data_IF_242118911318
#
_entry.id   IF_242118911318
#
_cell.length_a   1.000
_cell.length_b   1.000
_cell.length_c   1.000
_cell.angle_alpha   90.00
_cell.angle_beta   90.00
_cell.angle_gamma   90.00
#
_symmetry.space_group_name_H-M   'P 1'
#
loop_
_entity.id
_entity.type
_entity.pdbx_description
1 polymer ?
#
# COMPACT_ATOMS: atom_id res chain seq x y z
N UNK A 1 17.43 -11.68 1.37
CA UNK A 1 16.62 -10.79 0.89
C UNK A 1 15.99 -10.00 1.80
N UNK A 2 16.38 -8.35 1.94
CA UNK A 2 16.17 -7.58 2.91
C UNK A 2 14.44 -7.60 2.95
N UNK A 3 13.65 -7.65 3.97
CA UNK A 3 11.92 -7.25 3.51
C UNK A 3 12.02 -5.93 3.95
N UNK A 4 12.78 -4.95 4.46
CA UNK A 4 13.04 -3.48 4.24
C UNK A 4 13.26 -2.71 2.87
N UNK A 5 12.72 -1.81 2.40
CA UNK A 5 12.44 -1.05 1.60
C UNK A 5 13.93 -0.30 1.21
N UNK A 6 14.62 -0.97 0.59
CA UNK A 6 15.84 0.48 0.17
C UNK A 6 15.12 1.31 -1.01
N UNK A 7 15.34 2.81 -0.10
CA UNK A 7 14.67 3.86 -0.50
C UNK A 7 16.05 5.20 -0.55
N UNK A 8 15.65 5.78 -1.51
CA UNK A 8 16.34 7.54 -1.59
C UNK A 8 16.38 7.98 -0.18
N UNK A 9 17.25 9.19 -0.21
CA UNK A 9 17.22 10.25 0.65
C UNK A 9 16.18 10.93 0.80
N UNK A 10 15.46 11.27 1.66
CA UNK A 10 14.42 11.69 2.17
C UNK A 10 14.53 13.16 1.73
N UNK A 11 13.40 14.17 1.67
CA UNK A 11 12.26 13.73 1.74
C UNK A 11 11.10 12.84 0.75
N UNK A 12 10.32 12.03 1.00
CA UNK A 12 9.50 11.39 0.11
C UNK A 12 8.19 11.03 1.01
N UNK A 13 7.26 10.91 0.27
CA UNK A 13 5.76 10.07 0.74
C UNK A 13 5.68 8.67 1.16
N UNK A 14 4.74 8.89 2.13
CA UNK A 14 4.72 7.58 2.87
C UNK A 14 2.87 7.41 2.38
N UNK A 15 2.34 6.14 1.74
CA UNK A 15 0.57 5.84 2.30
C UNK A 15 0.96 4.77 2.47
N UNK A 16 0.06 4.81 4.28
CA UNK A 16 0.12 3.88 5.08
C UNK A 16 -1.29 3.36 4.85
N UNK A 17 -1.67 1.86 4.70
CA UNK A 17 -3.02 1.43 4.44
C UNK A 17 -2.67 0.13 5.85
N UNK A 18 -3.83 0.76 6.57
CA UNK A 18 -4.50 0.15 7.65
C UNK A 18 -5.63 -0.44 7.24
N UNK A 19 -5.47 -2.22 7.43
CA UNK A 19 -6.99 -3.04 7.20
C UNK A 19 -7.18 -4.06 7.95
N UNK A 20 -8.71 -4.28 8.42
CA UNK A 20 -8.98 -5.63 8.70
C UNK A 20 -9.05 -6.17 7.56
N UNK A 21 -9.25 -8.10 7.68
CA UNK A 21 -9.72 -8.55 6.55
C UNK A 21 -11.00 -9.33 6.97
N UNK A 22 -11.91 -9.34 5.87
CA UNK A 22 -13.25 -10.66 6.08
C UNK A 22 -12.63 -11.85 6.02
N UNK A 23 -13.61 -12.52 6.54
CA UNK A 23 -13.57 -14.12 6.64
C UNK A 23 -12.81 -14.95 5.36
N UNK A 24 -12.40 -15.62 4.91
CA UNK A 24 -12.53 -16.44 3.80
C UNK A 24 -11.53 -15.31 3.08
N UNK A 25 -10.81 -16.05 2.11
CA UNK A 25 -9.87 -15.46 1.30
C UNK A 25 -11.07 -14.57 -0.14
N UNK A 26 -11.72 -15.29 -0.33
CA UNK A 26 -12.38 -14.62 -1.77
C UNK A 26 -11.65 -13.80 -2.67
N UNK A 27 -10.84 -14.71 -3.45
CA UNK A 27 -10.01 -14.03 -4.07
C UNK A 27 -8.85 -12.83 -4.08
N UNK A 28 -8.70 -13.12 -2.70
CA UNK A 28 -8.15 -11.41 -1.54
C UNK A 28 -6.61 -11.85 -2.32
N UNK A 29 -5.88 -13.26 -2.03
CA UNK A 29 -4.89 -13.18 -2.76
C UNK A 29 -4.22 -12.89 -3.96
N UNK A 30 -5.07 -12.90 -4.85
CA UNK A 30 -4.64 -12.77 -6.38
C UNK A 30 -5.08 -11.43 -6.56
N UNK A 31 -5.72 -10.71 -5.82
CA UNK A 31 -6.14 -9.00 -5.75
C UNK A 31 -4.85 -8.39 -5.55
N UNK A 32 -4.34 -8.88 -4.05
CA UNK A 32 -3.63 -8.50 -3.57
C UNK A 32 -2.23 -8.51 -4.51
N UNK A 33 -1.75 -9.21 -5.11
CA UNK A 33 -0.71 -9.60 -5.92
C UNK A 33 -0.98 -8.60 -6.86
N UNK A 34 -1.64 -8.73 -7.70
CA UNK A 34 -2.47 -7.58 -8.71
C UNK A 34 -1.85 -6.42 -8.15
N UNK A 35 -2.34 -5.58 -6.96
CA UNK A 35 -1.77 -4.51 -6.55
C UNK A 35 -0.43 -4.05 -6.73
N UNK A 36 0.23 -4.86 -6.02
CA UNK A 36 1.68 -5.51 -5.63
C UNK A 36 1.91 -4.54 -7.47
N UNK A 37 1.68 -5.27 -8.43
CA UNK A 37 2.26 -5.42 -9.76
C UNK A 37 1.77 -3.95 -10.16
N UNK A 38 0.78 -3.33 -9.62
CA UNK A 38 0.29 -2.29 -10.45
C UNK A 38 1.04 -1.05 -9.59
N UNK A 39 1.26 -1.35 -8.48
CA UNK A 39 2.51 -0.13 -7.63
C UNK A 39 3.64 -0.03 -8.47
N UNK A 40 4.31 -1.13 -8.84
CA UNK A 40 5.56 -1.09 -9.17
C UNK A 40 5.57 -0.37 -10.54
N UNK A 41 4.33 -0.49 -11.34
CA UNK A 41 4.43 -0.08 -12.74
C UNK A 41 4.36 1.85 -12.64
N UNK A 42 3.86 2.26 -11.55
CA UNK A 42 3.53 3.57 -11.63
C UNK A 42 4.69 4.58 -11.48
N UNK A 43 4.52 5.17 -12.12
CA UNK A 43 5.35 6.34 -12.20
C UNK A 43 5.71 6.95 -10.30
N UNK A 44 6.90 7.16 -10.26
CA UNK A 44 7.14 8.12 -8.75
C UNK A 44 7.13 6.42 -7.98
N UNK A 45 6.58 5.47 -7.93
CA UNK A 45 6.91 4.41 -6.73
C UNK A 45 8.30 4.23 -6.48
N UNK A 46 8.28 4.01 -5.76
CA UNK A 46 9.88 3.93 -4.45
C UNK A 46 10.01 2.52 -3.70
N UNK A 47 8.63 1.90 -3.46
CA UNK A 47 8.73 0.75 -2.71
C UNK A 47 7.75 0.28 -1.82
N UNK A 48 7.63 -0.52 -1.19
CA UNK A 48 6.82 -1.11 0.11
C UNK A 48 6.95 -2.07 1.03
N UNK A 49 6.66 -2.08 1.98
CA UNK A 49 6.94 -3.11 3.18
C UNK A 49 5.45 -3.58 3.21
N UNK A 50 5.37 -4.26 3.99
CA UNK A 50 3.87 -5.09 4.36
C UNK A 50 3.99 -6.32 5.26
N UNK A 51 2.84 -5.86 6.25
CA UNK A 51 3.28 -7.21 6.90
C UNK A 51 1.36 -7.58 7.57
N UNK A 52 1.13 -8.22 7.90
CA UNK A 52 -0.21 -8.89 8.72
C UNK A 52 -0.39 -9.73 9.47
N UNK A 53 -0.88 -9.53 10.64
CA UNK A 53 -0.70 -10.32 12.07
C UNK A 53 -2.36 -9.83 12.73
N UNK A 54 -2.76 -11.66 13.09
CA UNK A 54 -4.19 -11.26 14.05
C UNK A 54 -5.11 -10.20 13.86
N UNK A 55 -5.32 -10.22 12.29
CA UNK A 55 -6.59 -9.13 12.06
C UNK A 55 -6.19 -7.61 11.35
N UNK A 56 -4.91 -7.18 11.68
CA UNK A 56 -4.20 -6.35 11.53
C UNK A 56 -3.60 -6.41 10.65
N UNK A 57 -3.50 -5.86 9.01
CA UNK A 57 -2.40 -5.56 8.13
C UNK A 57 -2.42 -4.17 8.09
N UNK A 58 -0.80 -3.86 8.04
CA UNK A 58 -0.08 -2.41 7.35
C UNK A 58 0.48 -2.68 6.37
N UNK A 59 0.31 -1.82 5.26
CA UNK A 59 0.87 -1.83 3.84
C UNK A 59 1.40 -0.80 4.12
N UNK A 60 3.00 -0.44 3.66
CA UNK A 60 3.27 1.12 3.45
C UNK A 60 4.22 1.50 2.18
N UNK A 61 3.08 2.38 1.06
CA UNK A 61 4.20 2.72 -0.11
C UNK A 61 4.81 3.77 -0.07
N UNK A 62 5.84 3.67 -0.57
CA UNK A 62 6.44 5.16 -0.96
C UNK A 62 6.80 5.47 -2.14
N UNK A 63 6.81 6.99 -2.22
CA UNK A 63 6.10 7.78 -3.26
C UNK A 63 7.42 8.77 -3.14
N UNK A 64 8.14 9.57 -4.39
CA UNK A 64 8.59 10.51 -4.55
C UNK A 64 7.94 11.60 -4.05
N UNK A 65 6.88 11.92 -4.12
CA UNK A 65 5.66 13.05 -3.61
C UNK A 65 4.61 12.89 -3.44
N UNK A 66 3.68 13.64 -3.07
CA UNK A 66 2.89 13.42 -2.62
C UNK A 66 1.60 13.54 -4.28
N UNK A 67 2.35 14.08 -5.43
CA UNK A 67 1.06 13.63 -6.23
C UNK A 67 1.37 12.41 -6.71
N UNK A 68 2.52 11.67 -7.02
CA UNK A 68 2.26 10.09 -7.33
C UNK A 68 1.47 9.25 -6.13
N UNK A 69 1.65 9.65 -5.18
CA UNK A 69 0.59 9.38 -4.16
C UNK A 69 -0.66 9.11 -4.41
N UNK A 70 -1.16 10.67 -4.61
CA UNK A 70 -2.24 10.77 -5.05
C UNK A 70 -3.28 10.18 -6.46
N UNK A 71 -1.84 10.17 -7.32
CA UNK A 71 -2.33 9.22 -8.59
C UNK A 71 -2.30 7.48 -8.01
N UNK A 72 -1.89 7.02 -6.92
CA UNK A 72 -1.87 5.56 -6.37
C UNK A 72 -3.04 5.31 -6.29
N UNK A 73 -3.69 6.74 -5.26
CA UNK A 73 -4.98 6.26 -4.96
C UNK A 73 -6.24 6.37 -5.64
N UNK A 74 -6.43 7.13 -6.85
CA UNK A 74 -6.74 6.49 -7.73
C UNK A 74 -7.05 5.11 -8.69
N UNK A 75 -5.77 4.91 -8.43
CA UNK A 75 -6.08 3.48 -9.12
C UNK A 75 -6.36 2.40 -8.29
N UNK A 76 -5.92 2.35 -6.90
CA UNK A 76 -6.09 1.39 -5.91
C UNK A 76 -7.52 1.50 -5.71
N UNK A 77 -7.85 2.57 -5.50
CA UNK A 77 -9.50 2.73 -4.96
C UNK A 77 -10.23 2.02 -6.42
N UNK A 78 -9.83 2.61 -7.85
CA UNK A 78 -10.84 2.00 -8.79
C UNK A 78 -10.55 0.78 -9.10
N UNK A 79 -9.50 0.15 -8.84
CA UNK A 79 -8.77 -1.31 -8.80
C UNK A 79 -10.13 -2.14 -8.05
N UNK A 80 -9.90 -1.88 -6.59
CA UNK A 80 -10.78 -2.38 -5.82
C UNK A 80 -12.61 -2.17 -5.92
N UNK A 81 -12.57 -1.04 -6.46
CA UNK A 81 -14.05 -0.90 -7.04
C UNK A 81 -14.55 -1.90 -8.22
N UNK A 82 -13.67 -2.06 -9.11
CA UNK A 82 -14.04 -3.21 -10.37
C UNK A 82 -14.40 -4.41 -9.68
N UNK A 83 -13.46 -4.81 -8.89
CA UNK A 83 -13.60 -6.01 -7.88
C UNK A 83 -14.75 -6.06 -6.71
N UNK A 84 -15.32 -4.93 -6.68
CA UNK A 84 -16.00 -5.21 -5.71
C UNK A 84 -15.54 -5.30 -4.32
N UNK A 85 -14.42 -4.79 -4.24
CA UNK A 85 -13.26 -6.08 -3.21
C UNK A 85 -13.71 -5.18 -1.90
N UNK A 86 -13.93 -3.87 -1.81
CA UNK A 86 -14.54 -2.76 -0.26
C UNK A 86 -15.29 -3.74 0.89
N UNK A 87 -16.68 -4.08 0.19
CA UNK A 87 -17.68 -5.16 1.26
C UNK A 87 -17.16 -6.05 1.26
N UNK A 88 -15.89 -6.98 0.29
CA UNK A 88 -15.83 -8.21 -0.08
C UNK A 88 -14.91 -8.87 0.86
N UNK A 89 -13.84 -7.79 0.98
CA UNK A 89 -12.17 -8.15 1.28
C UNK A 89 -11.66 -7.51 2.74
N UNK A 90 -12.45 -5.96 2.67
CA UNK A 90 -12.15 -5.82 3.79
C UNK A 90 -13.33 -5.41 4.61
N UNK A 91 -13.21 -6.01 6.30
CA UNK A 91 -14.27 -5.44 7.24
C UNK A 91 -14.08 -4.14 7.45
N UNK A 92 -12.61 -3.35 7.52
CA UNK A 92 -12.77 -2.15 7.75
C UNK A 92 -10.79 -1.81 7.10
N UNK A 93 -11.13 -0.03 6.75
CA UNK A 93 -9.56 0.06 6.27
C UNK A 93 -9.64 1.89 6.78
N UNK A 94 -8.27 1.85 7.00
CA UNK A 94 -7.94 3.23 6.70
C UNK A 94 -6.11 4.11 6.15
N UNK A 95 -6.54 5.06 5.39
CA UNK A 95 -5.22 5.46 4.54
C UNK A 95 -5.20 6.43 5.34
N UNK A 96 -3.65 6.64 5.72
CA UNK A 96 -2.96 8.05 5.85
C UNK A 96 -2.01 8.21 4.92
N UNK A 97 -1.49 8.89 4.68
CA UNK A 97 -0.19 9.85 3.66
C UNK A 97 0.79 10.70 4.64
N UNK A 98 1.31 10.57 4.80
CA UNK A 98 2.30 11.15 5.45
C UNK A 98 3.46 11.17 4.61
N UNK A 99 4.71 12.80 5.21
CA UNK A 99 5.74 12.69 4.81
C UNK A 99 7.12 12.35 5.30
N UNK A 100 7.99 11.48 4.90
CA UNK A 100 9.33 11.10 5.49
C UNK A 100 9.64 12.30 5.73
N UNK A 101 10.38 12.37 6.68
CA UNK A 101 11.91 14.07 6.38
C UNK A 101 12.84 13.48 6.82
N UNK A 102 12.81 12.30 7.52
CA UNK A 102 13.94 11.90 8.34
C UNK A 102 14.20 10.14 8.19
N UNK A 103 14.97 9.50 7.51
CA UNK A 103 15.57 8.56 7.88
C UNK A 103 16.94 7.89 8.16
N UNK A 104 17.01 6.95 9.17
CA UNK A 104 18.22 6.59 9.77
C UNK A 104 18.07 5.08 9.90
N UNK A 105 19.53 4.34 10.33
CA UNK A 105 19.75 2.89 10.45
C UNK A 105 20.59 2.42 11.21
N UNK A 106 20.89 1.65 11.74
CA UNK A 106 22.21 1.13 12.00
C UNK A 106 23.58 1.07 11.07
#
# INVERSE_FOLDING_TARGET
>A
MDPIAELPEPPYTAVIFSSVRTEGDNGYAVMAARMQELAHSQPGFLGYESARENGLGITVSYWVDDHAARAWKQVHEHAIAQQRGKDTWYADYQVRVATVTRSYGP
#
